data_IF_315726591793
#
_entry.id   IF_315726591793
#
_cell.length_a   1.000
_cell.length_b   1.000
_cell.length_c   1.000
_cell.angle_alpha   90.00
_cell.angle_beta   90.00
_cell.angle_gamma   90.00
#
_symmetry.space_group_name_H-M   'P 1'
#
loop_
_entity.id
_entity.type
_entity.pdbx_description
1 polymer ?
#
# COMPACT_ATOMS: atom_id res chain seq x y z
N UNK A 1 9.02 21.01 0.58
CA UNK A 1 9.39 19.80 1.58
C UNK A 1 8.85 20.66 2.70
N UNK A 2 8.45 21.71 3.39
CA UNK A 2 7.58 22.16 4.02
C UNK A 2 5.99 21.82 5.05
N UNK A 3 5.52 21.13 3.71
CA UNK A 3 4.59 20.82 3.65
C UNK A 3 4.33 19.35 3.83
N UNK A 4 5.73 18.41 3.49
CA UNK A 4 5.77 17.04 3.76
C UNK A 4 5.81 16.92 5.27
N UNK A 5 6.45 17.26 5.75
CA UNK A 5 7.08 17.41 7.49
C UNK A 5 5.33 17.46 8.51
N UNK A 6 4.47 18.06 7.99
CA UNK A 6 3.16 18.47 8.68
C UNK A 6 2.36 17.14 8.26
N UNK A 7 2.01 17.06 7.50
CA UNK A 7 1.59 15.15 6.67
C UNK A 7 2.34 14.12 7.51
N UNK A 8 3.32 13.99 8.28
CA UNK A 8 3.99 13.17 8.90
C UNK A 8 3.72 13.53 10.26
N UNK A 9 3.73 13.90 11.18
CA UNK A 9 3.04 14.07 12.41
C UNK A 9 1.32 13.87 12.25
N UNK A 10 0.51 14.23 11.88
CA UNK A 10 -0.82 13.93 11.56
C UNK A 10 -0.87 12.58 11.18
N UNK A 11 -0.14 11.89 10.69
CA UNK A 11 0.05 10.83 9.81
C UNK A 11 -0.03 9.79 10.96
N UNK A 12 1.40 10.21 11.79
CA UNK A 12 2.12 9.29 12.72
C UNK A 12 0.74 9.69 14.38
N UNK A 13 0.31 10.47 14.21
CA UNK A 13 -1.23 10.60 15.36
C UNK A 13 -1.42 9.56 15.11
N UNK A 14 -2.02 9.73 13.87
CA UNK A 14 -3.35 8.68 13.39
C UNK A 14 -3.12 7.00 13.59
N UNK A 15 -1.97 7.19 12.93
CA UNK A 15 -1.37 5.84 13.06
C UNK A 15 -0.98 5.24 14.81
N UNK A 16 -0.74 5.60 16.01
CA UNK A 16 -0.51 5.81 17.05
C UNK A 16 -2.51 5.24 17.60
N UNK A 17 -2.93 6.28 17.55
CA UNK A 17 -4.55 5.98 18.10
C UNK A 17 -5.36 6.30 16.18
N UNK A 18 -5.99 5.26 16.34
CA UNK A 18 -6.66 5.36 15.34
C UNK A 18 -8.26 6.17 16.34
N UNK A 19 -8.31 7.47 15.81
CA UNK A 19 -10.04 8.19 16.35
C UNK A 19 -10.87 8.10 15.06
N UNK A 20 -11.58 7.09 15.56
CA UNK A 20 -13.02 6.98 14.11
C UNK A 20 -13.69 7.74 15.44
N UNK A 21 -14.24 8.87 14.96
CA UNK A 21 -15.34 9.67 15.00
C UNK A 21 -16.69 9.63 14.08
N UNK A 22 -17.79 8.90 14.04
CA UNK A 22 -18.50 8.78 13.07
C UNK A 22 -17.94 7.28 11.94
N UNK A 23 -17.67 6.50 13.14
CA UNK A 23 -17.66 5.19 12.08
C UNK A 23 -18.58 4.24 11.40
N UNK A 24 -18.91 4.37 10.04
CA UNK A 24 -19.65 3.42 9.57
C UNK A 24 -19.20 2.64 8.73
N UNK A 25 -20.07 1.19 8.51
CA UNK A 25 -19.34 -0.06 8.76
C UNK A 25 -18.35 0.20 7.62
N UNK A 26 -18.96 0.75 6.29
CA UNK A 26 -18.01 0.83 5.14
C UNK A 26 -16.49 1.36 5.27
N UNK A 27 -16.04 2.56 6.16
CA UNK A 27 -15.25 2.73 6.42
C UNK A 27 -14.09 1.64 7.03
N UNK A 28 -14.69 0.84 8.14
CA UNK A 28 -14.23 0.00 8.74
C UNK A 28 -13.62 -1.43 7.90
N UNK A 29 -14.90 -1.67 6.52
CA UNK A 29 -14.81 -2.72 6.06
C UNK A 29 -13.14 -2.20 4.75
N UNK A 30 -13.24 -1.47 4.40
CA UNK A 30 -11.80 -1.01 3.85
C UNK A 30 -10.56 -0.56 4.19
N UNK A 31 -10.56 -0.36 5.31
CA UNK A 31 -9.78 -0.17 6.48
C UNK A 31 -8.96 -1.91 7.28
N UNK A 32 -10.36 -2.69 7.19
CA UNK A 32 -9.72 -3.72 7.63
C UNK A 32 -9.19 -4.34 6.30
N UNK A 33 -9.77 -4.49 4.90
CA UNK A 33 -9.11 -4.82 3.78
C UNK A 33 -7.70 -4.24 3.18
N UNK A 34 -7.61 -2.61 3.43
CA UNK A 34 -5.79 -2.03 3.69
C UNK A 34 -5.17 -3.29 4.28
N UNK A 35 -5.58 -3.39 5.10
CA UNK A 35 -4.11 -4.44 6.31
C UNK A 35 -4.91 -5.58 6.01
N UNK A 36 -5.32 -6.17 5.71
CA UNK A 36 -5.26 -8.07 4.74
C UNK A 36 -4.92 -7.83 3.68
N UNK A 37 -4.64 -6.83 2.75
CA UNK A 37 -3.68 -6.63 1.77
C UNK A 37 -2.57 -6.51 1.81
N UNK A 38 -1.77 -5.68 3.27
CA UNK A 38 -0.94 -5.42 3.85
C UNK A 38 0.06 -6.59 4.38
N UNK A 39 -1.22 -7.70 4.88
CA UNK A 39 -0.62 -8.68 5.42
C UNK A 39 -1.15 -10.01 4.40
N UNK A 40 0.26 -10.19 3.95
CA UNK A 40 0.11 -11.36 3.06
C UNK A 40 0.17 -12.48 3.65
N UNK A 41 -0.70 -13.67 4.40
CA UNK A 41 -0.41 -15.23 4.68
C UNK A 41 0.34 -15.68 4.16
N UNK A 42 0.12 -16.01 3.03
CA UNK A 42 1.35 -16.98 2.09
C UNK A 42 2.47 -16.96 2.77
N UNK A 43 3.09 -15.78 2.33
CA UNK A 43 4.48 -15.31 2.57
C UNK A 43 4.81 -15.32 3.83
N UNK A 44 4.21 -15.60 5.65
CA UNK A 44 4.49 -16.07 6.66
C UNK A 44 4.37 -17.63 6.35
N UNK A 45 3.41 -18.37 5.93
CA UNK A 45 3.74 -19.94 5.91
C UNK A 45 4.42 -20.41 5.41
N UNK A 46 5.21 -19.77 3.92
CA UNK A 46 6.26 -20.36 3.60
C UNK A 46 7.50 -19.75 4.02
N UNK A 47 7.56 -18.49 4.05
CA UNK A 47 8.84 -18.30 5.24
C UNK A 47 9.22 -19.31 6.24
N UNK A 48 8.12 -20.01 7.14
CA UNK A 48 8.22 -20.55 8.23
C UNK A 48 8.39 -21.65 7.72
N UNK A 49 8.10 -21.98 6.71
CA UNK A 49 7.90 -23.49 6.14
C UNK A 49 9.69 -23.63 5.94
N UNK A 50 10.29 -22.74 5.20
CA UNK A 50 11.49 -22.34 4.48
C UNK A 50 12.66 -22.61 5.75
N UNK A 51 11.84 -21.94 7.18
CA UNK A 51 12.75 -21.83 7.97
C UNK A 51 12.89 -23.47 8.88
N UNK A 52 12.13 -24.05 8.38
CA UNK A 52 12.19 -25.83 8.94
C UNK A 52 12.47 -26.82 8.80
N UNK A 53 12.98 -26.74 6.95
CA UNK A 53 13.85 -27.01 6.47
C UNK A 53 15.43 -27.04 6.17
N UNK A 54 15.60 -26.15 6.26
CA UNK A 54 17.49 -25.69 6.68
C UNK A 54 18.12 -26.44 8.31
N UNK A 55 18.56 -27.71 7.45
CA UNK A 55 19.21 -28.17 8.67
C UNK A 55 20.06 -27.97 9.36
N UNK A 56 19.50 -27.29 10.39
CA UNK A 56 20.06 -26.84 11.48
C UNK A 56 20.41 -27.86 12.92
N UNK A 57 21.43 -27.97 13.12
CA UNK A 57 22.25 -29.14 13.73
C UNK A 57 21.56 -29.13 15.10
N UNK A 58 20.44 -29.90 15.83
CA UNK A 58 19.66 -30.36 17.30
C UNK A 58 20.00 -29.99 18.19
N UNK A 59 21.49 -29.94 18.06
CA UNK A 59 22.67 -30.31 19.36
C UNK A 59 23.02 -29.54 20.19
N UNK A 60 22.51 -27.90 19.45
CA UNK A 60 22.75 -26.65 20.59
C UNK A 60 21.97 -25.83 20.14
N UNK A 61 21.08 -25.45 21.65
CA UNK A 61 19.52 -25.28 21.88
C UNK A 61 20.50 -23.20 21.45
N UNK A 62 21.48 -23.32 22.04
CA UNK A 62 21.51 -21.71 21.82
C UNK A 62 21.88 -21.14 20.25
N UNK A 63 22.67 -21.90 19.26
CA UNK A 63 22.64 -21.56 18.21
C UNK A 63 21.22 -21.31 17.37
N UNK A 64 20.09 -22.18 17.70
CA UNK A 64 18.55 -22.19 17.27
C UNK A 64 18.00 -21.08 17.56
N UNK A 65 18.24 -20.27 18.91
CA UNK A 65 17.42 -19.04 19.42
C UNK A 65 18.42 -18.07 18.68
N UNK A 66 19.30 -18.03 18.43
CA UNK A 66 20.02 -16.68 17.75
C UNK A 66 19.79 -16.70 16.04
N UNK A 67 19.78 -18.02 15.50
CA UNK A 67 18.95 -17.93 14.22
C UNK A 67 17.98 -17.52 14.27
N UNK A 68 17.08 -18.01 15.06
CA UNK A 68 15.57 -17.45 15.02
C UNK A 68 15.69 -15.77 15.14
N UNK A 69 16.46 -15.31 16.08
CA UNK A 69 16.03 -14.13 16.08
C UNK A 69 16.66 -12.73 15.21
N UNK A 70 18.19 -13.53 14.43
CA UNK A 70 18.17 -12.76 13.18
C UNK A 70 17.38 -13.24 11.70
N UNK A 71 16.25 -14.60 11.95
CA UNK A 71 15.41 -14.22 10.53
C UNK A 71 14.24 -13.60 10.98
N UNK A 72 13.30 -12.92 12.30
CA UNK A 72 13.05 -12.42 12.50
C UNK A 72 12.87 -10.95 12.44
N UNK A 73 14.25 -10.60 12.40
CA UNK A 73 14.62 -8.99 12.76
C UNK A 73 14.59 -9.17 10.62
N UNK A 74 15.21 -10.07 10.11
CA UNK A 74 15.10 -9.58 8.78
C UNK A 74 13.48 -9.81 7.75
N UNK A 75 13.16 -10.55 8.35
CA UNK A 75 11.59 -10.50 8.12
C UNK A 75 10.49 -9.53 8.79
N UNK A 76 10.76 -8.98 9.64
CA UNK A 76 10.00 -7.85 10.89
C UNK A 76 11.00 -6.21 9.78
N UNK A 77 11.87 -6.52 9.13
CA UNK A 77 12.58 -5.29 8.24
C UNK A 77 12.07 -5.02 6.98
N UNK A 78 12.20 -6.19 6.34
CA UNK A 78 11.65 -6.50 5.45
C UNK A 78 9.66 -6.29 5.18
N UNK A 79 8.90 -6.44 6.13
CA UNK A 79 7.83 -6.37 6.28
C UNK A 79 7.47 -4.65 6.44
N UNK A 80 8.33 -4.13 7.56
CA UNK A 80 8.81 -2.40 8.15
C UNK A 80 8.80 -1.83 6.56
N UNK A 81 9.79 -1.97 5.80
CA UNK A 81 9.87 -1.50 4.61
C UNK A 81 8.52 -1.64 3.48
N UNK A 82 7.98 -2.59 3.51
CA UNK A 82 6.66 -2.28 2.87
C UNK A 82 5.77 -1.62 3.70
N UNK A 83 5.51 -1.70 4.49
CA UNK A 83 4.67 -0.53 5.39
C UNK A 83 4.66 0.79 5.47
N UNK A 84 5.99 0.93 4.98
CA UNK A 84 6.11 2.33 4.91
C UNK A 84 5.82 2.76 3.30
N UNK A 85 6.25 1.59 2.51
CA UNK A 85 6.08 2.44 1.33
C UNK A 85 4.08 2.17 1.15
N UNK A 86 3.47 1.36 1.62
CA UNK A 86 1.98 1.41 1.56
C UNK A 86 1.49 2.73 2.48
N UNK A 87 2.30 2.94 2.99
CA UNK A 87 1.73 4.15 4.64
C UNK A 87 1.70 5.58 3.13
N UNK A 88 3.26 5.83 2.70
CA UNK A 88 3.53 6.74 1.94
C UNK A 88 2.72 7.26 0.56
N UNK A 89 1.99 6.15 0.22
CA UNK A 89 1.12 5.91 -0.72
C UNK A 89 -0.11 6.43 -0.73
N UNK A 90 -0.97 5.37 0.71
CA UNK A 90 -1.89 6.15 0.99
C UNK A 90 -2.37 7.33 1.75
N UNK A 91 -0.56 8.20 2.11
CA UNK A 91 -0.81 9.72 2.85
C UNK A 91 -0.76 10.45 1.22
N UNK A 92 0.24 10.03 0.32
CA UNK A 92 -0.25 11.30 -1.04
C UNK A 92 -1.59 10.98 -1.45
N UNK A 93 -2.30 9.79 -1.50
CA UNK A 93 -3.64 9.50 -2.06
C UNK A 93 -4.37 10.21 -1.09
N UNK A 94 -4.69 10.45 0.13
CA UNK A 94 -5.10 11.29 1.42
C UNK A 94 -4.97 12.46 0.98
N UNK A 95 -4.20 13.03 1.15
CA UNK A 95 -3.82 14.65 0.09
C UNK A 95 -3.97 15.02 -0.76
N UNK A 96 -4.32 13.67 -1.73
CA UNK A 96 -4.61 14.47 -3.32
C UNK A 96 -6.13 14.76 -3.05
N UNK A 97 -6.77 13.81 -2.90
CA UNK A 97 -7.87 13.24 -3.02
C UNK A 97 -9.07 13.65 -1.79
N UNK A 98 -8.83 14.37 -0.52
CA UNK A 98 -9.22 14.96 0.46
C UNK A 98 -9.90 15.95 0.18
N UNK A 99 -11.91 16.48 0.14
CA UNK A 99 -12.37 17.01 -0.14
C UNK A 99 -12.55 17.44 -1.55
N UNK A 100 -12.24 16.99 -2.59
CA UNK A 100 -11.99 16.85 -3.51
C UNK A 100 -13.82 16.89 -4.80
N UNK A 101 -13.62 17.65 -5.27
CA UNK A 101 -14.70 17.42 -6.35
C UNK A 101 -14.58 16.49 -7.22
N UNK A 102 -15.61 15.91 -8.10
CA UNK A 102 -15.25 15.17 -9.04
C UNK A 102 -15.09 15.50 -10.50
N UNK A 103 -15.30 17.46 -10.44
CA UNK A 103 -15.37 18.16 -11.43
C UNK A 103 -14.00 18.98 -11.76
N UNK A 104 -13.23 18.86 -9.83
CA UNK A 104 -11.83 19.38 -9.82
C UNK A 104 -11.04 18.35 -10.31
N UNK A 105 -11.05 17.03 -10.28
CA UNK A 105 -10.27 15.91 -10.43
C UNK A 105 -10.35 15.96 -12.03
N UNK A 106 -11.61 15.62 -12.38
CA UNK A 106 -11.94 15.53 -14.27
C UNK A 106 -11.14 16.09 -14.49
N UNK A 107 -11.14 17.87 -13.96
CA UNK A 107 -10.44 19.01 -14.94
C UNK A 107 -8.94 18.81 -14.50
N UNK A 108 -8.05 18.43 -13.67
CA UNK A 108 -6.80 17.72 -13.54
C UNK A 108 -6.53 16.75 -14.57
N UNK A 109 -7.20 15.77 -14.93
CA UNK A 109 -7.32 14.67 -15.82
C UNK A 109 -7.02 14.94 -17.32
N UNK A 110 -8.19 15.77 -17.56
CA UNK A 110 -8.06 16.58 -18.78
C UNK A 110 -6.96 17.23 -19.26
N UNK A 111 -6.58 18.42 -18.33
CA UNK A 111 -5.25 18.96 -18.54
C UNK A 111 -4.25 17.78 -18.52
N UNK A 112 -4.10 16.96 -18.35
CA UNK A 112 -3.27 16.17 -18.22
C UNK A 112 -3.33 15.17 -19.92
N UNK A 113 -4.56 15.51 -20.09
CA UNK A 113 -4.59 14.33 -21.59
C UNK A 113 -5.15 13.28 -21.29
N UNK A 114 -5.21 12.70 -19.85
CA UNK A 114 -5.44 11.22 -19.43
C UNK A 114 -6.73 10.60 -20.11
N UNK A 115 -6.74 9.47 -20.55
CA UNK A 115 -7.93 9.02 -21.49
C UNK A 115 -9.02 8.23 -20.56
N UNK A 116 -8.60 8.16 -19.33
CA UNK A 116 -9.33 7.11 -18.39
C UNK A 116 -9.98 8.13 -17.35
N UNK A 117 -9.80 8.91 -17.20
CA UNK A 117 -9.89 10.15 -16.13
C UNK A 117 -12.03 10.41 -16.63
N UNK A 118 -11.66 10.74 -17.72
CA UNK A 118 -12.96 10.81 -18.18
C UNK A 118 -14.44 9.96 -18.14
N UNK A 119 -14.04 8.91 -18.35
CA UNK A 119 -14.61 7.89 -17.96
C UNK A 119 -15.32 7.70 -16.49
N UNK A 120 -14.91 8.01 -15.65
CA UNK A 120 -14.95 7.17 -14.30
C UNK A 120 -15.70 8.28 -13.36
N UNK A 121 -14.85 9.49 -14.01
CA UNK A 121 -15.47 10.86 -13.24
C UNK A 121 -16.69 11.81 -13.84
N UNK A 122 -17.84 12.24 -13.29
CA UNK A 122 -18.60 12.82 -14.09
C UNK A 122 -18.69 14.20 -13.60
N UNK A 123 -18.98 14.93 -14.37
CA UNK A 123 -18.63 16.39 -14.26
C UNK A 123 -19.94 16.94 -13.81
N UNK A 124 -20.12 16.94 -12.02
CA UNK A 124 -20.67 16.65 -10.95
C UNK A 124 -19.55 17.85 -9.94
N UNK A 125 -20.76 18.73 -9.14
CA UNK A 125 -19.68 19.04 -7.86
C UNK A 125 -20.31 17.81 -6.94
N UNK A 126 -20.10 16.72 -6.79
CA UNK A 126 -20.64 15.94 -5.76
C UNK A 126 -18.62 15.56 -5.44
N UNK A 127 -18.70 15.03 -3.94
CA UNK A 127 -17.33 14.92 -3.59
C UNK A 127 -16.76 13.73 -3.99
N UNK A 128 -15.96 13.59 -4.65
CA UNK A 128 -15.36 12.19 -5.51
C UNK A 128 -15.58 10.90 -4.20
N UNK A 129 -16.17 10.16 -4.35
CA UNK A 129 -16.44 8.95 -3.67
C UNK A 129 -15.07 8.22 -4.12
N UNK A 130 -14.19 8.26 -2.76
CA UNK A 130 -13.08 7.53 -2.70
C UNK A 130 -12.69 6.00 -2.58
N UNK A 131 -12.39 5.34 -3.61
CA UNK A 131 -12.23 3.63 -3.61
C UNK A 131 -11.35 3.81 -4.42
N UNK A 132 -10.86 2.49 -4.23
CA UNK A 132 -9.33 2.24 -5.14
C UNK A 132 -9.20 2.30 -6.36
N UNK A 133 -10.52 2.07 -6.92
CA UNK A 133 -10.83 1.92 -8.60
C UNK A 133 -10.27 4.20 -8.58
N UNK A 134 -11.20 4.55 -8.05
CA UNK A 134 -11.03 6.48 -8.06
C UNK A 134 -9.58 6.53 -7.78
N UNK A 135 -9.35 6.23 -6.79
CA UNK A 135 -7.73 6.56 -6.38
C UNK A 135 -6.70 5.93 -7.71
N UNK A 136 -6.72 4.58 -8.14
CA UNK A 136 -5.87 4.53 -9.21
C UNK A 136 -6.01 4.96 -10.43
N UNK A 137 -7.32 5.93 -10.61
CA UNK A 137 -7.58 6.78 -11.78
C UNK A 137 -6.71 7.88 -11.71
N UNK A 138 -6.89 8.95 -10.45
CA UNK A 138 -6.67 9.89 -10.11
C UNK A 138 -4.97 9.98 -9.88
N UNK A 139 -4.73 8.48 -9.80
CA UNK A 139 -2.63 8.58 -9.41
C UNK A 139 -2.43 8.68 -11.25
N UNK A 140 -3.20 8.05 -11.64
CA UNK A 140 -3.07 7.59 -13.14
C UNK A 140 -3.26 9.31 -13.56
N UNK A 141 -3.60 9.94 -13.62
CA UNK A 141 -3.81 10.97 -14.45
C UNK A 141 -2.61 12.19 -13.69
N UNK A 142 -2.55 12.21 -12.48
CA UNK A 142 -1.32 12.92 -11.81
C UNK A 142 -0.12 12.48 -12.37
N UNK A 143 0.19 11.18 -12.86
CA UNK A 143 1.74 10.30 -13.19
C UNK A 143 1.99 9.81 -14.59
N UNK A 144 0.89 9.23 -15.03
CA UNK A 144 0.59 8.56 -16.10
C UNK A 144 1.85 8.42 -16.72
N UNK A 145 2.46 9.77 -17.74
CA UNK A 145 3.47 9.99 -18.29
C UNK A 145 4.56 9.38 -18.05
N UNK A 146 4.81 9.94 -16.68
CA UNK A 146 6.44 9.04 -15.97
C UNK A 146 6.52 7.99 -15.45
N UNK A 147 5.40 7.41 -14.74
CA UNK A 147 4.90 6.46 -14.09
C UNK A 147 4.65 4.92 -15.13
N UNK A 148 3.64 5.44 -16.12
CA UNK A 148 3.15 4.07 -16.95
C UNK A 148 4.74 3.61 -17.10
N UNK A 149 5.84 3.46 -17.31
CA UNK A 149 7.38 3.47 -17.89
C UNK A 149 8.14 2.65 -17.03
N UNK A 150 7.69 3.25 -15.86
CA UNK A 150 8.67 2.56 -14.33
C UNK A 150 7.82 1.68 -13.93
N UNK A 151 6.75 1.91 -13.25
CA UNK A 151 5.17 0.87 -13.23
C UNK A 151 5.01 -0.24 -14.01
N UNK A 152 5.39 -0.31 -15.37
CA UNK A 152 4.87 -1.49 -16.20
C UNK A 152 6.25 -2.11 -15.54
N UNK A 153 7.51 -2.50 -16.19
CA UNK A 153 8.61 -2.73 -15.08
C UNK A 153 8.36 -2.99 -14.02
N UNK A 154 7.88 -2.72 -13.02
CA UNK A 154 8.01 -3.00 -11.71
C UNK A 154 6.84 -3.83 -11.09
N UNK A 155 5.25 -3.73 -12.02
CA UNK A 155 4.55 -4.71 -12.02
C UNK A 155 4.62 -5.90 -12.55
N UNK A 156 5.40 -6.00 -13.92
CA UNK A 156 5.94 -7.43 -14.53
C UNK A 156 6.35 -7.89 -13.50
N UNK A 157 7.84 -7.46 -13.10
CA UNK A 157 8.15 -7.97 -12.09
C UNK A 157 7.85 -8.43 -10.59
N UNK A 158 6.93 -7.74 -10.54
CA UNK A 158 5.68 -8.19 -9.21
C UNK A 158 5.52 -9.44 -9.18
N UNK A 159 4.94 -9.39 -10.30
CA UNK A 159 3.91 -11.03 -11.26
C UNK A 159 4.14 -12.04 -10.93
N UNK A 160 6.24 -11.84 -11.51
CA UNK A 160 6.73 -12.70 -11.87
C UNK A 160 7.23 -13.46 -10.34
N UNK A 161 7.30 -12.29 -9.26
CA UNK A 161 7.79 -12.61 -7.62
C UNK A 161 6.49 -13.97 -7.23
N UNK A 162 5.45 -13.12 -7.52
CA UNK A 162 4.13 -13.56 -6.81
C UNK A 162 4.10 -15.38 -7.78
N UNK A 163 4.20 -15.40 -8.46
CA UNK A 163 3.74 -16.64 -9.24
C UNK A 163 4.92 -17.70 -8.80
N UNK A 164 5.82 -17.55 -8.71
CA UNK A 164 6.98 -18.18 -7.95
C UNK A 164 7.05 -18.45 -6.56
N UNK A 165 6.38 -17.27 -5.68
CA UNK A 165 6.23 -18.10 -4.36
C UNK A 165 4.87 -18.62 -4.33
N UNK A 166 3.74 -18.76 -4.93
CA UNK A 166 2.50 -19.39 -5.22
C UNK A 166 2.80 -20.65 -5.16
N UNK A 167 3.75 -20.72 -6.13
CA UNK A 167 4.12 -22.51 -6.29
C UNK A 167 4.84 -23.32 -5.22
N UNK A 168 6.00 -22.48 -4.39
CA UNK A 168 6.33 -23.27 -3.34
C UNK A 168 5.43 -23.58 -1.81
#
# INVERSE_FOLDING_TARGET
FFTIYQIWLQTLEGIAVPKCTDCDTDKISMAIGIVGSCIMPHNLYLHSGLVKTRNVDRSKDRSISEANFYFLIESALALFVSFIINLFVMAVFAHGLYERTNRDVLNECLARHDPYGPALFANDTKLVDVDIQSGGVFLGCLFWYSCAIYLGSWYSGCWQSSTMTGCY
#
